data_IF_966006582400
#
_entry.id   IF_966006582400
#
_cell.length_a   1.000
_cell.length_b   1.000
_cell.length_c   1.000
_cell.angle_alpha   90.00
_cell.angle_beta   90.00
_cell.angle_gamma   90.00
#
_symmetry.space_group_name_H-M   'P 1'
#
loop_
_entity.id
_entity.type
_entity.pdbx_description
1 polymer ?
2 polymer ?
3 non-polymer ?
4 non-polymer ?
5 water ?
#
loop_
_entity_poly.entity_id
_entity_poly.type
_entity_poly.pdbx_seq_one_letter_code
_entity_poly.pdbx_strand_id
2 'polydeoxyribonucleotide' '(DA)(DA)' ?
#
# COMPACT_ATOMS: atom_id res chain seq x y z
N UNK A 1 3.38 -21.80 11.02
CA UNK A 1 4.67 -21.17 11.29
C UNK A 1 5.38 -20.66 10.05
N UNK A 2 6.28 -21.48 9.43
CA UNK A 2 7.08 -21.08 8.25
C UNK A 2 6.23 -20.88 6.99
N UNK A 3 5.31 -21.81 6.71
CA UNK A 3 4.43 -21.72 5.54
C UNK A 3 3.46 -20.54 5.65
N UNK A 4 3.00 -20.22 6.87
CA UNK A 4 2.15 -19.08 7.18
C UNK A 4 2.95 -17.77 7.16
N UNK A 5 4.29 -17.85 7.33
CA UNK A 5 5.13 -16.65 7.25
C UNK A 5 5.63 -16.34 5.80
N UNK A 6 5.16 -17.08 4.79
CA UNK A 6 5.51 -16.79 3.38
C UNK A 6 4.85 -15.49 2.89
N UNK A 7 5.40 -14.85 1.84
CA UNK A 7 4.82 -13.61 1.33
C UNK A 7 4.30 -13.80 -0.07
N UNK A 8 3.14 -13.22 -0.41
CA UNK A 8 2.58 -13.30 -1.74
C UNK A 8 2.87 -11.97 -2.47
N UNK A 9 3.91 -11.95 -3.31
CA UNK A 9 4.25 -10.74 -4.06
C UNK A 9 3.38 -10.61 -5.33
N UNK A 10 2.83 -9.42 -5.57
CA UNK A 10 2.01 -9.18 -6.76
C UNK A 10 2.33 -7.81 -7.36
N UNK A 11 2.30 -7.73 -8.69
CA UNK A 11 2.34 -6.46 -9.42
C UNK A 11 1.25 -6.50 -10.49
N UNK A 12 0.48 -5.43 -10.57
CA UNK A 12 -0.58 -5.24 -11.54
C UNK A 12 -0.15 -4.09 -12.45
N UNK A 13 -0.71 -4.10 -13.64
CA UNK A 13 -0.64 -3.02 -14.59
C UNK A 13 -2.10 -2.89 -15.02
N UNK A 14 -2.64 -1.67 -14.91
CA UNK A 14 -4.03 -1.35 -15.21
C UNK A 14 -4.07 -0.36 -16.36
N UNK A 15 -5.29 -0.02 -16.81
CA UNK A 15 -5.52 0.98 -17.84
C UNK A 15 -5.51 2.42 -17.25
N UNK A 16 -5.47 2.54 -15.91
CA UNK A 16 -5.43 3.82 -15.21
C UNK A 16 -5.67 3.63 -13.72
N UNK A 17 -5.78 4.74 -12.98
CA UNK A 17 -6.00 4.73 -11.52
C UNK A 17 -7.46 4.94 -11.11
N UNK A 18 -8.43 4.85 -12.06
CA UNK A 18 -9.85 5.03 -11.75
C UNK A 18 -10.48 3.66 -11.48
N UNK A 19 -10.73 3.35 -10.19
CA UNK A 19 -11.31 2.07 -9.78
C UNK A 19 -12.72 1.84 -10.38
N UNK A 20 -13.49 2.92 -10.63
CA UNK A 20 -14.84 2.83 -11.19
C UNK A 20 -14.85 2.46 -12.69
N UNK A 21 -13.80 2.86 -13.44
CA UNK A 21 -13.69 2.61 -14.88
C UNK A 21 -12.63 1.59 -15.25
N UNK A 22 -11.38 1.83 -14.81
CA UNK A 22 -10.24 1.04 -15.26
C UNK A 22 -10.27 -0.44 -14.87
N UNK A 23 -9.57 -1.24 -15.68
CA UNK A 23 -9.47 -2.69 -15.59
C UNK A 23 -8.01 -3.13 -15.47
N UNK A 24 -7.79 -4.40 -15.07
CA UNK A 24 -6.47 -5.00 -14.94
C UNK A 24 -6.06 -5.55 -16.31
N UNK A 25 -4.86 -5.17 -16.79
CA UNK A 25 -4.36 -5.64 -18.08
C UNK A 25 -3.19 -6.60 -17.92
N UNK A 26 -2.40 -6.52 -16.84
CA UNK A 26 -1.29 -7.46 -16.62
C UNK A 26 -1.19 -7.81 -15.14
N UNK A 27 -0.76 -9.04 -14.85
CA UNK A 27 -0.60 -9.49 -13.47
C UNK A 27 0.51 -10.52 -13.37
N UNK A 28 1.33 -10.42 -12.32
CA UNK A 28 2.40 -11.40 -12.04
C UNK A 28 2.35 -11.73 -10.56
N UNK A 29 2.74 -12.94 -10.20
CA UNK A 29 2.77 -13.35 -8.81
C UNK A 29 4.04 -14.08 -8.51
N UNK A 30 4.57 -13.88 -7.29
CA UNK A 30 5.81 -14.55 -6.86
C UNK A 30 5.73 -14.82 -5.35
N UNK A 31 6.29 -15.96 -4.88
CA UNK A 31 6.27 -16.33 -3.48
C UNK A 31 7.66 -16.29 -2.92
N UNK A 32 7.84 -15.65 -1.74
CA UNK A 32 9.10 -15.70 -1.02
C UNK A 32 8.78 -16.27 0.36
N UNK A 33 9.79 -16.70 1.06
CA UNK A 33 9.64 -17.12 2.45
C UNK A 33 9.76 -15.82 3.31
N UNK A 34 9.63 -16.00 4.61
CA UNK A 34 9.73 -14.94 5.62
C UNK A 34 10.94 -13.99 5.47
N UNK A 35 12.10 -14.56 5.08
CA UNK A 35 13.36 -13.85 4.91
C UNK A 35 13.65 -13.40 3.49
N UNK A 36 12.61 -13.30 2.63
CA UNK A 36 12.71 -12.82 1.26
C UNK A 36 13.50 -13.74 0.35
N UNK A 37 13.64 -15.04 0.71
CA UNK A 37 14.29 -16.01 -0.18
C UNK A 37 13.29 -16.40 -1.23
N UNK A 38 13.71 -16.49 -2.50
CA UNK A 38 12.83 -16.82 -3.64
C UNK A 38 12.36 -18.27 -3.53
N UNK A 39 11.05 -18.52 -3.48
CA UNK A 39 10.54 -19.88 -3.37
C UNK A 39 9.95 -20.36 -4.70
N UNK A 40 9.07 -19.56 -5.32
CA UNK A 40 8.38 -19.99 -6.51
C UNK A 40 7.80 -18.85 -7.33
N UNK A 41 8.00 -18.94 -8.64
CA UNK A 41 7.48 -17.98 -9.58
C UNK A 41 6.06 -18.46 -9.99
N UNK A 42 5.09 -17.56 -9.90
CA UNK A 42 3.70 -17.82 -10.25
C UNK A 42 3.41 -17.39 -11.66
N UNK A 43 2.13 -17.41 -12.06
CA UNK A 43 1.80 -17.00 -13.43
C UNK A 43 2.18 -15.55 -13.73
N UNK A 44 2.30 -15.24 -15.01
CA UNK A 44 2.57 -13.90 -15.52
C UNK A 44 1.62 -13.80 -16.72
N UNK A 45 0.44 -13.20 -16.51
CA UNK A 45 -0.63 -13.16 -17.50
C UNK A 45 -1.04 -11.76 -17.96
N UNK A 46 -1.25 -11.61 -19.29
CA UNK A 46 -1.76 -10.39 -19.90
C UNK A 46 -3.26 -10.65 -20.10
N UNK A 47 -4.13 -9.89 -19.41
CA UNK A 47 -5.59 -10.09 -19.43
C UNK A 47 -6.23 -9.24 -20.53
N UNK A 48 -7.13 -9.88 -21.30
CA UNK A 48 -7.85 -9.27 -22.42
C UNK A 48 -8.90 -8.26 -21.91
N UNK A 49 -8.82 -7.01 -22.42
CA UNK A 49 -9.77 -5.92 -22.11
C UNK A 49 -10.14 -5.20 -23.44
N UNK A 50 -11.38 -4.64 -23.56
CA UNK A 50 -11.80 -4.01 -24.83
C UNK A 50 -10.89 -2.93 -25.45
N UNK A 51 -11.00 -2.76 -26.79
CA UNK A 51 -10.25 -1.73 -27.55
C UNK A 51 -10.72 -0.30 -27.20
N UNK A 52 -12.00 -0.12 -26.80
CA UNK A 52 -12.55 1.19 -26.40
C UNK A 52 -11.74 1.72 -25.22
N UNK A 53 -11.62 0.89 -24.17
CA UNK A 53 -10.89 1.22 -22.95
C UNK A 53 -9.42 1.54 -23.24
N UNK A 54 -8.74 0.75 -24.11
CA UNK A 54 -7.33 0.99 -24.44
C UNK A 54 -7.08 2.31 -25.22
N UNK A 55 -7.97 2.64 -26.18
CA UNK A 55 -7.86 3.87 -26.97
C UNK A 55 -8.22 5.14 -26.15
N UNK A 56 -9.12 4.99 -25.15
CA UNK A 56 -9.54 6.08 -24.25
C UNK A 56 -8.68 6.17 -22.95
N UNK A 57 -7.45 5.59 -22.95
CA UNK A 57 -6.54 5.63 -21.79
C UNK A 57 -5.87 7.00 -21.67
N UNK A 58 -5.17 7.22 -20.55
CA UNK A 58 -4.40 8.44 -20.27
C UNK A 58 -3.22 8.53 -21.25
N UNK A 59 -2.66 9.74 -21.43
CA UNK A 59 -1.49 9.95 -22.31
C UNK A 59 -0.25 9.22 -21.75
N UNK A 60 -0.13 9.14 -20.41
CA UNK A 60 0.95 8.39 -19.75
C UNK A 60 0.74 6.90 -20.06
N UNK A 61 -0.49 6.40 -19.83
CA UNK A 61 -0.85 5.00 -20.03
C UNK A 61 -0.59 4.52 -21.47
N UNK A 62 -1.09 5.25 -22.48
CA UNK A 62 -0.91 4.89 -23.90
C UNK A 62 0.58 4.82 -24.31
N UNK A 63 1.40 5.77 -23.82
CA UNK A 63 2.82 5.85 -24.17
C UNK A 63 3.67 4.77 -23.48
N UNK A 64 3.50 4.59 -22.16
CA UNK A 64 4.26 3.59 -21.40
C UNK A 64 3.84 2.15 -21.77
N UNK A 65 2.51 1.87 -21.86
CA UNK A 65 2.04 0.54 -22.25
C UNK A 65 2.25 0.25 -23.76
N UNK A 66 2.32 1.31 -24.58
CA UNK A 66 2.58 1.17 -26.00
C UNK A 66 4.02 0.73 -26.27
N UNK A 67 4.99 1.51 -25.73
CA UNK A 67 6.43 1.26 -25.90
C UNK A 67 6.87 -0.09 -25.30
N UNK A 68 6.25 -0.50 -24.18
CA UNK A 68 6.57 -1.76 -23.51
C UNK A 68 6.09 -3.02 -24.26
N UNK A 69 5.18 -2.84 -25.21
CA UNK A 69 4.61 -3.93 -25.99
C UNK A 69 3.39 -4.55 -25.35
N UNK A 70 2.85 -3.90 -24.27
CA UNK A 70 1.71 -4.43 -23.52
C UNK A 70 0.41 -4.17 -24.24
N UNK A 71 0.14 -2.93 -24.70
CA UNK A 71 -1.13 -2.63 -25.40
C UNK A 71 -1.33 -3.55 -26.62
N UNK A 72 -0.22 -3.93 -27.31
CA UNK A 72 -0.28 -4.85 -28.45
C UNK A 72 -0.59 -6.27 -27.94
N UNK A 73 0.10 -6.72 -26.87
CA UNK A 73 -0.13 -8.05 -26.27
C UNK A 73 -1.53 -8.21 -25.61
N UNK A 74 -2.18 -7.08 -25.21
CA UNK A 74 -3.53 -7.10 -24.59
C UNK A 74 -4.59 -7.36 -25.66
N UNK A 75 -4.46 -6.70 -26.84
CA UNK A 75 -5.39 -6.85 -27.97
C UNK A 75 -5.38 -8.29 -28.53
N UNK A 76 -4.20 -8.94 -28.53
CA UNK A 76 -4.02 -10.32 -28.99
C UNK A 76 -4.39 -11.39 -27.94
N UNK A 77 -4.52 -11.01 -26.65
CA UNK A 77 -4.80 -11.98 -25.59
C UNK A 77 -6.15 -12.67 -25.69
N UNK A 78 -6.18 -13.92 -25.20
CA UNK A 78 -7.38 -14.75 -25.09
C UNK A 78 -7.63 -15.08 -23.59
N UNK A 79 -7.00 -14.31 -22.65
CA UNK A 79 -7.16 -14.56 -21.21
C UNK A 79 -8.18 -13.60 -20.65
N UNK A 80 -9.28 -14.11 -20.09
CA UNK A 80 -10.26 -13.26 -19.43
C UNK A 80 -9.79 -13.04 -17.99
N UNK A 81 -10.43 -12.10 -17.31
CA UNK A 81 -10.16 -11.78 -15.90
C UNK A 81 -10.45 -13.04 -15.05
N UNK A 82 -11.62 -13.68 -15.29
CA UNK A 82 -12.04 -14.91 -14.62
C UNK A 82 -11.01 -16.03 -14.81
N UNK A 83 -10.47 -16.17 -16.04
CA UNK A 83 -9.47 -17.21 -16.31
C UNK A 83 -8.19 -16.93 -15.52
N UNK A 84 -7.68 -15.67 -15.55
CA UNK A 84 -6.47 -15.29 -14.82
C UNK A 84 -6.66 -15.41 -13.30
N UNK A 85 -7.85 -15.02 -12.77
CA UNK A 85 -8.12 -15.14 -11.33
C UNK A 85 -7.97 -16.57 -10.88
N UNK A 86 -8.61 -17.50 -11.60
CA UNK A 86 -8.54 -18.94 -11.35
C UNK A 86 -7.07 -19.42 -11.35
N UNK A 87 -6.26 -19.01 -12.34
CA UNK A 87 -4.85 -19.40 -12.39
C UNK A 87 -4.05 -18.83 -11.19
N UNK A 88 -4.34 -17.57 -10.80
CA UNK A 88 -3.66 -16.96 -9.65
C UNK A 88 -4.12 -17.55 -8.33
N UNK A 89 -5.41 -17.85 -8.17
CA UNK A 89 -5.94 -18.46 -6.95
C UNK A 89 -5.36 -19.88 -6.78
N UNK A 90 -5.36 -20.67 -7.87
CA UNK A 90 -4.81 -22.03 -7.87
C UNK A 90 -3.40 -22.05 -7.42
N UNK A 91 -2.59 -21.14 -8.01
CA UNK A 91 -1.16 -21.07 -7.67
C UNK A 91 -0.94 -20.75 -6.19
N UNK A 92 -1.54 -19.68 -5.64
CA UNK A 92 -1.35 -19.33 -4.21
C UNK A 92 -1.89 -20.45 -3.26
N UNK A 93 -2.96 -21.19 -3.61
CA UNK A 93 -3.46 -22.30 -2.75
C UNK A 93 -2.46 -23.48 -2.67
N UNK A 94 -1.67 -23.67 -3.73
CA UNK A 94 -0.65 -24.69 -3.76
C UNK A 94 0.58 -24.26 -2.97
N UNK A 95 0.74 -22.97 -2.71
CA UNK A 95 1.93 -22.37 -2.09
C UNK A 95 1.81 -21.93 -0.65
N UNK A 96 0.60 -21.60 -0.19
CA UNK A 96 0.40 -20.97 1.12
C UNK A 96 -0.85 -21.48 1.78
N UNK A 97 -0.88 -21.51 3.13
CA UNK A 97 -2.12 -21.90 3.83
C UNK A 97 -3.21 -20.81 3.71
N UNK A 98 -4.53 -21.14 3.77
CA UNK A 98 -5.55 -20.10 3.52
C UNK A 98 -5.61 -19.00 4.57
N UNK A 99 -5.82 -17.77 4.09
CA UNK A 99 -5.97 -16.56 4.89
C UNK A 99 -4.84 -16.21 5.84
N UNK A 100 -3.62 -16.68 5.62
CA UNK A 100 -2.52 -16.36 6.55
C UNK A 100 -1.38 -15.52 5.98
N UNK A 101 -1.18 -15.50 4.66
CA UNK A 101 -0.05 -14.79 4.06
C UNK A 101 -0.41 -13.44 3.49
N UNK A 102 0.46 -12.43 3.67
CA UNK A 102 0.13 -11.10 3.16
C UNK A 102 0.44 -10.89 1.70
N UNK A 103 -0.15 -9.87 1.13
CA UNK A 103 0.13 -9.35 -0.21
C UNK A 103 1.39 -8.46 -0.06
N UNK A 104 2.37 -8.57 -0.95
CA UNK A 104 3.60 -7.76 -0.86
C UNK A 104 3.90 -7.03 -2.17
N UNK A 105 4.52 -5.85 -2.08
CA UNK A 105 4.88 -5.02 -3.22
C UNK A 105 4.99 -3.54 -2.91
N UNK A 106 5.32 -2.72 -3.91
CA UNK A 106 5.40 -1.26 -3.80
C UNK A 106 4.05 -0.64 -3.89
N UNK A 107 3.63 0.14 -2.86
CA UNK A 107 2.31 0.78 -2.78
C UNK A 107 1.23 -0.23 -3.19
N UNK A 108 1.38 -1.49 -2.70
CA UNK A 108 0.54 -2.62 -3.06
C UNK A 108 -0.92 -2.44 -2.61
N UNK A 109 -1.22 -1.43 -1.78
CA UNK A 109 -2.60 -1.03 -1.46
C UNK A 109 -3.40 -0.64 -2.75
N UNK A 110 -2.73 -0.06 -3.78
CA UNK A 110 -3.39 0.28 -5.04
C UNK A 110 -3.74 -1.03 -5.81
N UNK A 111 -2.80 -1.99 -5.83
CA UNK A 111 -3.04 -3.30 -6.46
C UNK A 111 -4.17 -4.01 -5.69
N UNK A 112 -4.22 -3.90 -4.33
CA UNK A 112 -5.29 -4.48 -3.50
C UNK A 112 -6.67 -3.89 -3.81
N UNK A 113 -6.76 -2.58 -4.12
CA UNK A 113 -8.04 -1.94 -4.50
C UNK A 113 -8.65 -2.62 -5.75
N UNK A 114 -7.82 -2.85 -6.78
CA UNK A 114 -8.22 -3.51 -8.02
C UNK A 114 -8.47 -5.02 -7.80
N UNK A 115 -7.61 -5.70 -7.00
CA UNK A 115 -7.80 -7.13 -6.70
C UNK A 115 -9.04 -7.36 -5.84
N UNK A 116 -9.34 -6.47 -4.88
CA UNK A 116 -10.54 -6.59 -4.04
C UNK A 116 -11.81 -6.56 -4.89
N UNK A 117 -11.82 -5.74 -5.95
CA UNK A 117 -12.98 -5.58 -6.83
C UNK A 117 -13.04 -6.68 -7.93
N UNK A 118 -11.92 -6.89 -8.66
CA UNK A 118 -11.86 -7.77 -9.83
C UNK A 118 -11.35 -9.22 -9.60
N UNK A 119 -10.71 -9.52 -8.45
CA UNK A 119 -10.27 -10.88 -8.11
C UNK A 119 -10.56 -11.13 -6.62
N UNK A 120 -11.84 -11.03 -6.22
CA UNK A 120 -12.17 -11.20 -4.80
C UNK A 120 -11.85 -12.58 -4.22
N UNK A 121 -11.86 -13.67 -5.02
CA UNK A 121 -11.54 -15.02 -4.52
C UNK A 121 -10.04 -15.17 -4.24
N UNK A 122 -9.18 -14.54 -5.07
CA UNK A 122 -7.73 -14.52 -4.85
C UNK A 122 -7.45 -13.79 -3.53
N UNK A 123 -8.12 -12.63 -3.28
CA UNK A 123 -7.93 -11.87 -2.02
C UNK A 123 -8.45 -12.60 -0.77
N UNK A 124 -9.44 -13.47 -0.91
CA UNK A 124 -9.97 -14.26 0.21
C UNK A 124 -8.91 -15.29 0.69
N UNK A 125 -7.97 -15.72 -0.21
CA UNK A 125 -6.88 -16.62 0.19
C UNK A 125 -5.79 -15.91 1.04
N UNK A 126 -5.64 -14.62 0.90
CA UNK A 126 -4.60 -13.87 1.63
C UNK A 126 -5.09 -13.30 2.97
N UNK A 127 -4.16 -12.96 3.87
CA UNK A 127 -4.49 -12.30 5.14
C UNK A 127 -4.89 -10.83 4.85
N UNK A 128 -5.42 -10.18 5.89
CA UNK A 128 -5.81 -8.78 5.90
C UNK A 128 -4.64 -7.81 5.69
N UNK A 129 -3.48 -8.17 6.23
CA UNK A 129 -2.30 -7.32 6.26
C UNK A 129 -1.52 -7.38 4.99
N UNK A 130 -0.84 -6.26 4.68
CA UNK A 130 0.06 -6.13 3.54
C UNK A 130 1.50 -5.80 3.99
N UNK A 131 2.44 -6.02 3.08
CA UNK A 131 3.82 -5.67 3.27
C UNK A 131 4.05 -4.66 2.18
N UNK A 132 3.95 -3.35 2.52
CA UNK A 132 4.12 -2.30 1.54
C UNK A 132 5.59 -1.85 1.55
N UNK A 133 6.36 -2.29 0.54
CA UNK A 133 7.76 -1.91 0.43
C UNK A 133 7.91 -0.39 0.40
N UNK A 134 6.90 0.36 -0.15
CA UNK A 134 6.99 1.82 -0.20
C UNK A 134 6.87 2.49 1.18
N UNK A 135 6.35 1.80 2.21
CA UNK A 135 6.42 2.33 3.58
C UNK A 135 7.90 2.36 4.00
N UNK A 136 8.63 1.25 3.76
CA UNK A 136 10.04 1.11 4.14
C UNK A 136 10.92 2.10 3.35
N UNK A 137 10.60 2.30 2.05
CA UNK A 137 11.22 3.29 1.17
C UNK A 137 11.11 4.68 1.78
N UNK A 138 9.89 5.04 2.24
CA UNK A 138 9.68 6.36 2.85
C UNK A 138 10.44 6.53 4.15
N UNK A 139 10.52 5.48 4.98
CA UNK A 139 11.29 5.56 6.22
C UNK A 139 12.80 5.59 5.92
N UNK A 140 13.25 4.91 4.84
CA UNK A 140 14.67 4.92 4.45
C UNK A 140 15.11 6.32 4.03
N UNK A 141 14.31 6.96 3.15
CA UNK A 141 14.55 8.33 2.68
C UNK A 141 14.79 9.25 3.87
N UNK A 142 13.90 9.19 4.85
CA UNK A 142 13.94 9.98 6.07
C UNK A 142 15.04 9.63 7.06
N UNK A 143 15.08 8.40 7.53
CA UNK A 143 16.01 7.97 8.57
C UNK A 143 17.40 7.50 8.10
N UNK A 144 17.54 7.09 6.83
CA UNK A 144 18.80 6.55 6.31
C UNK A 144 19.12 7.18 4.93
N UNK A 145 19.21 8.53 4.86
CA UNK A 145 19.46 9.18 3.57
C UNK A 145 20.68 8.71 2.79
N UNK A 146 21.76 8.29 3.45
CA UNK A 146 22.95 7.80 2.77
C UNK A 146 22.63 6.50 2.05
N UNK A 147 22.15 5.48 2.81
CA UNK A 147 21.74 4.16 2.31
C UNK A 147 20.71 4.30 1.20
N UNK A 148 19.75 5.23 1.34
CA UNK A 148 18.73 5.54 0.33
C UNK A 148 19.34 5.91 -1.03
N UNK A 149 20.47 6.68 -1.04
CA UNK A 149 21.14 7.06 -2.28
C UNK A 149 21.83 5.88 -2.92
N UNK A 150 22.36 4.95 -2.11
CA UNK A 150 23.01 3.72 -2.59
C UNK A 150 22.03 2.69 -3.18
N UNK A 151 20.71 2.81 -2.90
CA UNK A 151 19.75 1.85 -3.43
C UNK A 151 19.74 1.95 -5.00
N UNK A 152 19.58 0.81 -5.70
CA UNK A 152 19.59 0.86 -7.17
C UNK A 152 18.32 1.47 -7.76
N UNK A 153 18.48 2.29 -8.82
CA UNK A 153 17.34 2.91 -9.52
C UNK A 153 16.45 1.82 -10.10
N UNK A 154 15.11 2.00 -10.03
CA UNK A 154 14.17 1.03 -10.60
C UNK A 154 14.36 1.07 -12.11
N UNK A 155 14.97 0.00 -12.63
CA UNK A 155 15.34 -0.12 -14.03
C UNK A 155 14.28 -0.78 -14.90
N UNK A 156 13.20 -1.28 -14.31
CA UNK A 156 12.22 -2.04 -15.09
C UNK A 156 11.20 -1.18 -15.81
N UNK A 157 10.80 -1.68 -16.99
CA UNK A 157 9.69 -1.11 -17.74
C UNK A 157 8.49 -1.70 -17.01
N UNK A 158 7.30 -1.10 -17.16
CA UNK A 158 6.10 -1.55 -16.47
C UNK A 158 5.57 -2.92 -16.97
N UNK A 159 6.34 -4.00 -16.72
CA UNK A 159 6.02 -5.40 -17.01
C UNK A 159 5.98 -6.04 -15.62
N UNK A 160 4.83 -6.62 -15.25
CA UNK A 160 4.53 -7.14 -13.92
C UNK A 160 5.61 -8.03 -13.34
N UNK A 161 6.13 -8.97 -14.12
CA UNK A 161 7.19 -9.87 -13.69
C UNK A 161 8.47 -9.10 -13.37
N UNK A 162 8.84 -8.13 -14.20
CA UNK A 162 10.08 -7.37 -13.96
C UNK A 162 9.92 -6.44 -12.73
N UNK A 163 8.73 -5.82 -12.58
CA UNK A 163 8.40 -4.93 -11.48
C UNK A 163 8.41 -5.67 -10.10
N UNK A 164 7.82 -6.86 -10.06
CA UNK A 164 7.74 -7.66 -8.84
C UNK A 164 9.15 -8.07 -8.32
N UNK A 165 10.09 -8.43 -9.23
CA UNK A 165 11.47 -8.79 -8.89
C UNK A 165 12.24 -7.60 -8.31
N UNK A 166 11.94 -6.38 -8.79
CA UNK A 166 12.57 -5.15 -8.28
C UNK A 166 12.02 -4.75 -6.90
N UNK A 167 10.72 -4.97 -6.62
CA UNK A 167 10.18 -4.71 -5.27
C UNK A 167 10.85 -5.64 -4.27
N UNK A 168 11.10 -6.90 -4.68
CA UNK A 168 11.80 -7.84 -3.79
C UNK A 168 13.24 -7.36 -3.57
N UNK A 169 13.95 -7.01 -4.66
CA UNK A 169 15.32 -6.48 -4.60
C UNK A 169 15.39 -5.26 -3.70
N UNK A 170 14.39 -4.36 -3.80
CA UNK A 170 14.29 -3.16 -2.95
C UNK A 170 14.08 -3.52 -1.44
N UNK A 171 13.14 -4.45 -1.09
CA UNK A 171 12.96 -4.80 0.34
C UNK A 171 14.20 -5.51 0.88
N UNK A 172 14.83 -6.38 0.05
CA UNK A 172 16.08 -7.07 0.42
C UNK A 172 17.18 -6.05 0.67
N UNK A 173 17.27 -5.03 -0.17
CA UNK A 173 18.23 -3.93 0.01
C UNK A 173 18.03 -3.26 1.38
N UNK A 174 16.78 -2.98 1.78
CA UNK A 174 16.50 -2.34 3.08
C UNK A 174 16.83 -3.23 4.23
N UNK A 175 16.48 -4.54 4.14
CA UNK A 175 16.80 -5.54 5.17
C UNK A 175 18.31 -5.63 5.34
N UNK A 176 19.04 -5.61 4.21
CA UNK A 176 20.50 -5.74 4.24
C UNK A 176 21.21 -4.50 4.75
N UNK A 177 20.66 -3.28 4.52
CA UNK A 177 21.36 -2.03 4.86
C UNK A 177 20.79 -1.12 5.97
N UNK A 178 19.46 -1.08 6.21
CA UNK A 178 18.89 -0.18 7.23
C UNK A 178 18.29 -0.93 8.42
N UNK A 179 18.23 -2.26 8.38
CA UNK A 179 17.74 -3.01 9.53
C UNK A 179 18.93 -3.48 10.36
N UNK A 180 18.68 -3.67 11.66
CA UNK A 180 19.64 -4.03 12.71
C UNK A 180 20.45 -5.28 12.38
N UNK B 1 13.74 18.71 1.36
CA UNK B 1 14.16 19.07 2.71
C UNK B 1 13.26 18.51 3.81
N UNK B 2 13.28 19.16 4.99
CA UNK B 2 12.51 18.73 6.17
C UNK B 2 10.97 18.78 6.01
N UNK B 3 10.46 19.83 5.35
CA UNK B 3 9.02 20.05 5.15
C UNK B 3 8.40 18.94 4.26
N UNK B 4 9.08 18.57 3.15
CA UNK B 4 8.60 17.53 2.23
C UNK B 4 8.62 16.14 2.89
N UNK B 5 9.43 15.97 3.95
CA UNK B 5 9.53 14.74 4.72
C UNK B 5 8.60 14.72 5.96
N UNK B 6 7.58 15.59 6.02
CA UNK B 6 6.62 15.55 7.14
C UNK B 6 5.63 14.42 6.88
N UNK B 7 4.88 14.02 7.90
CA UNK B 7 3.91 12.93 7.77
C UNK B 7 2.55 13.41 8.19
N UNK B 8 1.50 12.93 7.53
CA UNK B 8 0.12 13.28 7.83
C UNK B 8 -0.52 12.04 8.48
N UNK B 9 -0.50 11.99 9.80
CA UNK B 9 -1.03 10.84 10.53
C UNK B 9 -2.53 10.90 10.64
N UNK B 10 -3.20 9.78 10.36
CA UNK B 10 -4.64 9.67 10.49
C UNK B 10 -5.02 8.34 11.15
N UNK B 11 -6.25 8.33 11.69
CA UNK B 11 -6.89 7.14 12.21
C UNK B 11 -8.38 7.30 11.98
N UNK B 12 -9.02 6.26 11.40
CA UNK B 12 -10.43 6.26 11.06
C UNK B 12 -11.13 5.07 11.64
N UNK B 13 -12.40 5.22 12.01
CA UNK B 13 -13.26 4.12 12.45
C UNK B 13 -14.41 4.03 11.44
N UNK B 14 -14.68 2.83 10.87
CA UNK B 14 -15.76 2.60 9.91
C UNK B 14 -16.72 1.56 10.48
N UNK B 15 -17.87 1.40 9.82
CA UNK B 15 -18.87 0.38 10.18
C UNK B 15 -18.37 -1.02 9.71
N UNK B 16 -17.45 -1.05 8.75
CA UNK B 16 -16.86 -2.28 8.22
C UNK B 16 -15.82 -2.02 7.14
N UNK B 17 -15.43 -3.08 6.41
CA UNK B 17 -14.40 -2.99 5.37
C UNK B 17 -14.95 -3.04 3.92
N UNK B 18 -16.30 -3.07 3.74
CA UNK B 18 -16.90 -3.07 2.40
C UNK B 18 -17.00 -1.62 1.93
N UNK B 19 -16.10 -1.21 1.01
CA UNK B 19 -16.05 0.15 0.47
C UNK B 19 -17.38 0.60 -0.19
N UNK B 20 -18.15 -0.37 -0.75
CA UNK B 20 -19.43 -0.07 -1.40
C UNK B 20 -20.55 0.30 -0.43
N UNK B 21 -20.61 -0.35 0.76
CA UNK B 21 -21.69 -0.12 1.72
C UNK B 21 -21.29 0.53 3.07
N UNK B 22 -20.06 0.34 3.56
CA UNK B 22 -19.67 0.92 4.87
C UNK B 22 -19.31 2.38 4.80
N UNK B 23 -19.40 3.07 5.96
CA UNK B 23 -19.15 4.51 6.09
C UNK B 23 -18.14 4.86 7.20
N UNK B 24 -17.54 6.07 7.11
CA UNK B 24 -16.58 6.59 8.08
C UNK B 24 -17.35 7.14 9.30
N UNK B 25 -17.19 6.53 10.48
CA UNK B 25 -17.85 6.91 11.75
C UNK B 25 -17.07 8.02 12.45
N UNK B 26 -15.74 7.86 12.56
CA UNK B 26 -14.88 8.77 13.31
C UNK B 26 -13.57 8.98 12.58
N UNK B 27 -12.93 10.13 12.78
CA UNK B 27 -11.65 10.43 12.15
C UNK B 27 -10.88 11.42 12.99
N UNK B 28 -9.56 11.28 12.95
CA UNK B 28 -8.64 12.18 13.64
C UNK B 28 -7.41 12.35 12.78
N UNK B 29 -6.71 13.46 12.96
CA UNK B 29 -5.54 13.75 12.17
C UNK B 29 -4.53 14.58 12.98
N UNK B 30 -3.22 14.42 12.68
CA UNK B 30 -2.13 15.19 13.31
C UNK B 30 -0.87 15.11 12.44
N UNK B 31 -0.01 16.14 12.50
CA UNK B 31 1.19 16.17 11.69
C UNK B 31 2.39 15.86 12.57
N UNK B 32 3.38 15.13 12.02
CA UNK B 32 4.65 14.93 12.70
C UNK B 32 5.72 15.34 11.70
N UNK B 33 6.96 15.43 12.15
CA UNK B 33 8.11 15.68 11.26
C UNK B 33 8.67 14.29 10.88
N UNK B 34 9.76 14.26 10.09
CA UNK B 34 10.42 13.02 9.68
C UNK B 34 10.86 12.13 10.86
N UNK B 35 11.13 12.72 12.05
CA UNK B 35 11.55 12.02 13.25
C UNK B 35 10.41 11.76 14.25
N UNK B 36 9.14 11.84 13.80
CA UNK B 36 7.93 11.50 14.59
C UNK B 36 7.61 12.47 15.75
N UNK B 37 8.18 13.69 15.74
CA UNK B 37 7.84 14.73 16.72
C UNK B 37 6.56 15.40 16.21
N UNK B 38 5.49 15.37 17.05
CA UNK B 38 4.18 15.95 16.75
C UNK B 38 4.30 17.47 16.64
N UNK B 39 4.08 18.01 15.44
CA UNK B 39 4.13 19.45 15.18
C UNK B 39 2.77 20.07 15.51
N UNK B 40 1.65 19.44 15.06
CA UNK B 40 0.31 19.96 15.32
C UNK B 40 -0.74 18.84 15.40
N UNK B 41 -1.79 19.05 16.20
CA UNK B 41 -2.90 18.11 16.35
C UNK B 41 -4.13 18.67 15.63
N UNK B 42 -4.71 17.88 14.76
CA UNK B 42 -5.92 18.22 14.03
C UNK B 42 -7.12 17.89 14.87
N UNK B 43 -8.33 17.97 14.29
CA UNK B 43 -9.53 17.68 15.09
C UNK B 43 -9.83 16.20 15.25
N UNK B 44 -10.68 15.86 16.23
CA UNK B 44 -11.19 14.51 16.46
C UNK B 44 -12.70 14.61 16.26
N UNK B 45 -13.18 14.30 15.03
CA UNK B 45 -14.58 14.45 14.65
C UNK B 45 -15.34 13.14 14.54
N UNK B 46 -16.57 13.07 15.10
CA UNK B 46 -17.48 11.92 14.98
C UNK B 46 -18.43 12.31 13.82
N UNK B 47 -18.52 11.48 12.78
CA UNK B 47 -19.31 11.77 11.59
C UNK B 47 -20.68 11.07 11.60
N UNK B 48 -21.74 11.81 11.19
CA UNK B 48 -23.12 11.31 11.14
C UNK B 48 -23.32 10.26 10.04
N UNK B 49 -24.42 9.46 10.17
CA UNK B 49 -24.79 8.40 9.22
C UNK B 49 -26.31 8.42 8.94
N UNK B 78 -20.42 16.21 17.03
CA UNK B 78 -20.81 15.46 15.84
C UNK B 78 -21.00 16.40 14.63
N UNK B 79 -20.57 15.95 13.42
CA UNK B 79 -20.56 16.76 12.20
C UNK B 79 -20.86 15.90 10.94
N UNK B 80 -21.10 16.55 9.76
CA UNK B 80 -21.34 15.82 8.51
C UNK B 80 -20.01 15.56 7.82
N UNK B 81 -20.01 14.61 6.88
CA UNK B 81 -18.83 14.19 6.11
C UNK B 81 -18.14 15.33 5.33
N UNK B 82 -18.90 16.11 4.54
CA UNK B 82 -18.35 17.18 3.69
C UNK B 82 -17.66 18.28 4.52
N UNK B 83 -18.17 18.55 5.74
CA UNK B 83 -17.60 19.55 6.63
C UNK B 83 -16.29 19.04 7.26
N UNK B 84 -16.26 17.75 7.68
CA UNK B 84 -15.04 17.12 8.20
C UNK B 84 -13.92 17.24 7.17
N UNK B 85 -14.24 16.95 5.90
CA UNK B 85 -13.28 17.06 4.79
C UNK B 85 -12.73 18.48 4.66
N UNK B 86 -13.57 19.52 4.87
CA UNK B 86 -13.13 20.92 4.83
C UNK B 86 -12.23 21.17 6.05
N UNK B 87 -12.68 20.75 7.25
CA UNK B 87 -11.91 20.89 8.49
C UNK B 87 -10.51 20.26 8.36
N UNK B 88 -10.46 18.97 7.96
CA UNK B 88 -9.21 18.24 7.75
C UNK B 88 -8.37 18.81 6.60
N UNK B 89 -8.97 19.20 5.46
CA UNK B 89 -8.21 19.78 4.34
C UNK B 89 -7.60 21.15 4.71
N UNK B 90 -8.31 21.97 5.52
CA UNK B 90 -7.79 23.27 5.98
C UNK B 90 -6.55 23.05 6.84
N UNK B 91 -6.69 22.14 7.83
CA UNK B 91 -5.64 21.79 8.77
C UNK B 91 -4.35 21.38 8.06
N UNK B 92 -4.40 20.45 7.10
CA UNK B 92 -3.18 20.00 6.40
C UNK B 92 -2.65 21.04 5.40
N UNK B 93 -3.52 21.90 4.84
CA UNK B 93 -3.08 22.96 3.91
C UNK B 93 -2.17 23.97 4.61
N UNK B 94 -2.45 24.30 5.88
CA UNK B 94 -1.60 25.23 6.63
C UNK B 94 -0.33 24.55 7.21
N UNK B 95 -0.29 23.19 7.26
CA UNK B 95 0.83 22.42 7.82
C UNK B 95 1.74 21.73 6.79
N UNK B 96 1.27 21.37 5.56
CA UNK B 96 2.13 20.62 4.62
C UNK B 96 2.10 21.09 3.15
N UNK B 97 3.19 20.89 2.36
CA UNK B 97 3.15 21.27 0.94
C UNK B 97 2.21 20.39 0.11
N UNK B 98 1.62 20.89 -1.01
CA UNK B 98 0.66 20.07 -1.77
C UNK B 98 1.25 18.87 -2.53
N UNK B 99 0.60 17.71 -2.35
CA UNK B 99 0.95 16.44 -2.97
C UNK B 99 2.28 15.82 -2.58
N UNK B 100 2.91 16.29 -1.47
CA UNK B 100 4.26 15.85 -1.06
C UNK B 100 4.32 14.83 0.07
N UNK B 101 3.50 15.02 1.10
CA UNK B 101 3.55 14.22 2.31
C UNK B 101 2.66 12.99 2.28
N UNK B 102 3.14 11.86 2.87
CA UNK B 102 2.33 10.64 2.82
C UNK B 102 1.36 10.53 3.98
N UNK B 103 0.36 9.70 3.81
CA UNK B 103 -0.60 9.38 4.85
C UNK B 103 0.15 8.37 5.76
N UNK B 104 -0.01 8.49 7.09
CA UNK B 104 0.65 7.62 8.06
C UNK B 104 -0.34 7.07 9.08
N UNK B 105 -0.13 5.85 9.54
CA UNK B 105 -0.98 5.22 10.54
C UNK B 105 -0.88 3.71 10.57
N UNK B 106 -1.60 3.08 11.53
CA UNK B 106 -1.67 1.61 11.62
C UNK B 106 -2.73 1.15 10.64
N UNK B 107 -2.43 0.19 9.77
CA UNK B 107 -3.38 -0.25 8.73
C UNK B 107 -4.03 0.96 8.00
N UNK B 108 -3.19 1.92 7.63
CA UNK B 108 -3.63 3.14 6.95
C UNK B 108 -4.05 2.81 5.49
N UNK B 109 -3.68 1.64 4.93
CA UNK B 109 -4.12 1.22 3.59
C UNK B 109 -5.66 1.01 3.56
N UNK B 110 -6.24 0.60 4.71
CA UNK B 110 -7.68 0.42 4.87
C UNK B 110 -8.34 1.80 4.91
N UNK B 111 -7.70 2.75 5.64
CA UNK B 111 -8.14 4.14 5.77
C UNK B 111 -8.05 4.91 4.44
N UNK B 112 -6.95 4.71 3.66
CA UNK B 112 -6.76 5.38 2.37
C UNK B 112 -7.88 5.02 1.37
N UNK B 113 -8.34 3.76 1.35
CA UNK B 113 -9.41 3.29 0.47
C UNK B 113 -10.70 4.12 0.69
N UNK B 114 -11.02 4.40 1.97
CA UNK B 114 -12.19 5.19 2.35
C UNK B 114 -11.96 6.70 2.15
N UNK B 115 -10.75 7.20 2.41
CA UNK B 115 -10.43 8.61 2.18
C UNK B 115 -10.39 8.93 0.67
N UNK B 116 -9.91 8.00 -0.18
CA UNK B 116 -9.89 8.21 -1.64
C UNK B 116 -11.31 8.32 -2.23
N UNK B 117 -12.27 7.58 -1.63
CA UNK B 117 -13.68 7.59 -2.03
C UNK B 117 -14.45 8.78 -1.43
N UNK B 118 -14.49 8.88 -0.09
CA UNK B 118 -15.32 9.86 0.65
C UNK B 118 -14.64 11.21 0.98
N UNK B 119 -13.33 11.37 0.77
CA UNK B 119 -12.63 12.65 0.99
C UNK B 119 -11.57 12.84 -0.11
N UNK B 120 -12.00 12.89 -1.38
CA UNK B 120 -11.02 12.98 -2.49
C UNK B 120 -10.22 14.27 -2.55
N UNK B 121 -10.80 15.43 -2.12
CA UNK B 121 -10.06 16.69 -2.13
C UNK B 121 -9.01 16.71 -1.01
N UNK B 122 -9.30 16.07 0.15
CA UNK B 122 -8.33 15.91 1.23
C UNK B 122 -7.15 15.07 0.72
N UNK B 123 -7.43 13.96 0.01
CA UNK B 123 -6.39 13.08 -0.55
C UNK B 123 -5.60 13.71 -1.68
N UNK B 124 -6.18 14.69 -2.38
CA UNK B 124 -5.51 15.44 -3.45
C UNK B 124 -4.28 16.20 -2.89
N UNK B 125 -4.34 16.63 -1.62
CA UNK B 125 -3.25 17.33 -0.94
C UNK B 125 -2.06 16.42 -0.54
N UNK B 126 -2.24 15.08 -0.55
CA UNK B 126 -1.20 14.13 -0.13
C UNK B 126 -0.62 13.33 -1.27
N UNK B 127 0.49 12.62 -0.96
CA UNK B 127 1.20 11.72 -1.88
C UNK B 127 0.38 10.43 -1.98
N UNK B 128 0.62 9.64 -3.02
CA UNK B 128 -0.04 8.33 -3.18
C UNK B 128 0.59 7.24 -2.24
N UNK B 129 1.78 7.50 -1.66
CA UNK B 129 2.47 6.54 -0.80
C UNK B 129 1.97 6.69 0.63
N UNK B 130 2.06 5.61 1.37
CA UNK B 130 1.64 5.57 2.75
C UNK B 130 2.82 5.16 3.61
N UNK B 131 2.78 5.53 4.89
CA UNK B 131 3.72 5.05 5.90
C UNK B 131 2.81 4.20 6.78
N UNK B 132 2.71 2.93 6.44
CA UNK B 132 1.85 1.96 7.11
C UNK B 132 2.63 1.27 8.27
N UNK B 133 2.28 1.56 9.52
CA UNK B 133 2.94 0.99 10.68
C UNK B 133 2.77 -0.56 10.76
N UNK B 134 1.66 -1.14 10.22
CA UNK B 134 1.47 -2.60 10.28
C UNK B 134 2.39 -3.36 9.31
N UNK B 135 2.95 -2.68 8.30
CA UNK B 135 3.95 -3.27 7.42
C UNK B 135 5.18 -3.51 8.28
N UNK B 136 5.56 -2.51 9.09
CA UNK B 136 6.73 -2.58 9.96
C UNK B 136 6.51 -3.65 11.04
N UNK B 137 5.29 -3.75 11.60
CA UNK B 137 4.93 -4.79 12.57
C UNK B 137 5.11 -6.18 11.96
N UNK B 138 4.66 -6.40 10.70
CA UNK B 138 4.83 -7.70 10.01
C UNK B 138 6.32 -8.06 9.81
N UNK B 139 7.20 -7.08 9.56
CA UNK B 139 8.63 -7.32 9.35
C UNK B 139 9.29 -7.62 10.70
N UNK B 140 8.90 -6.86 11.76
CA UNK B 140 9.39 -7.11 13.13
C UNK B 140 9.04 -8.53 13.61
N UNK B 141 7.84 -8.98 13.32
CA UNK B 141 7.36 -10.29 13.71
C UNK B 141 8.14 -11.41 13.03
N UNK B 142 8.50 -11.21 11.76
CA UNK B 142 9.28 -12.18 11.01
C UNK B 142 10.76 -12.16 11.34
N UNK B 143 11.38 -10.98 11.21
CA UNK B 143 12.83 -10.81 11.32
C UNK B 143 13.35 -10.56 12.74
N UNK B 144 12.53 -10.01 13.65
CA UNK B 144 12.96 -9.70 15.03
C UNK B 144 11.92 -10.23 16.05
N UNK B 145 11.77 -11.55 16.13
CA UNK B 145 10.71 -12.11 16.97
C UNK B 145 10.78 -11.83 18.48
N UNK B 146 11.97 -11.66 19.06
CA UNK B 146 12.13 -11.33 20.48
C UNK B 146 11.68 -9.91 20.73
N UNK B 147 12.11 -8.97 19.86
CA UNK B 147 11.73 -7.57 19.95
C UNK B 147 10.22 -7.44 19.82
N UNK B 148 9.62 -8.23 18.93
CA UNK B 148 8.18 -8.22 18.71
C UNK B 148 7.39 -8.64 19.96
N UNK B 149 7.89 -9.63 20.73
CA UNK B 149 7.21 -10.10 21.94
C UNK B 149 7.07 -9.01 22.98
N UNK B 150 8.03 -8.08 23.05
CA UNK B 150 7.97 -6.99 24.01
C UNK B 150 7.59 -5.65 23.34
N UNK B 151 7.03 -5.68 22.12
CA UNK B 151 6.59 -4.46 21.43
C UNK B 151 5.35 -3.93 22.13
N UNK B 152 5.21 -2.59 22.29
CA UNK B 152 4.03 -2.04 22.96
C UNK B 152 2.78 -2.09 22.07
N UNK B 157 -8.75 1.96 22.20
CA UNK B 157 -8.59 3.38 22.56
C UNK B 157 -9.96 4.07 22.53
N UNK B 158 -10.15 5.12 23.38
CA UNK B 158 -11.42 5.84 23.47
C UNK B 158 -11.65 6.85 22.33
N UNK B 159 -10.58 7.42 21.77
CA UNK B 159 -10.66 8.37 20.65
C UNK B 159 -9.75 7.90 19.52
N UNK B 160 -10.00 8.40 18.30
CA UNK B 160 -9.15 8.10 17.13
C UNK B 160 -7.83 8.89 17.22
N UNK B 161 -7.83 10.03 17.96
CA UNK B 161 -6.62 10.83 18.16
C UNK B 161 -5.66 10.11 19.13
N UNK B 162 -6.20 9.27 20.03
CA UNK B 162 -5.39 8.47 20.96
C UNK B 162 -4.78 7.30 20.22
N UNK B 163 -5.52 6.71 19.24
CA UNK B 163 -5.00 5.59 18.43
C UNK B 163 -3.81 6.03 17.57
N UNK B 164 -3.76 7.32 17.14
CA UNK B 164 -2.63 7.84 16.38
C UNK B 164 -1.41 7.88 17.30
N UNK B 165 -1.57 8.43 18.50
CA UNK B 165 -0.48 8.56 19.47
C UNK B 165 0.13 7.19 19.80
N UNK B 166 -0.72 6.15 19.90
CA UNK B 166 -0.28 4.77 20.12
C UNK B 166 0.53 4.21 18.91
N UNK B 167 0.11 4.53 17.67
CA UNK B 167 0.80 4.10 16.45
C UNK B 167 2.15 4.78 16.29
N UNK B 168 2.26 6.07 16.65
CA UNK B 168 3.54 6.79 16.60
C UNK B 168 4.54 6.10 17.56
N UNK B 169 4.10 5.83 18.81
CA UNK B 169 4.91 5.15 19.81
C UNK B 169 5.28 3.75 19.35
N UNK B 170 4.36 3.09 18.65
CA UNK B 170 4.71 1.78 18.11
C UNK B 170 5.79 1.97 17.01
N UNK B 171 5.62 2.94 16.08
CA UNK B 171 6.62 3.19 15.03
C UNK B 171 7.99 3.60 15.63
N UNK B 172 7.98 4.47 16.63
CA UNK B 172 9.18 4.90 17.35
C UNK B 172 9.86 3.69 18.00
N UNK B 173 9.07 2.76 18.59
CA UNK B 173 9.57 1.51 19.17
C UNK B 173 10.29 0.67 18.11
N UNK B 174 9.75 0.57 16.86
CA UNK B 174 10.43 -0.20 15.84
C UNK B 174 11.71 0.52 15.42
N UNK B 175 11.69 1.87 15.28
CA UNK B 175 12.91 2.60 14.91
C UNK B 175 14.09 2.30 15.86
N UNK B 176 13.83 2.26 17.17
CA UNK B 176 14.86 2.01 18.17
C UNK B 176 15.26 0.57 18.28
N UNK B 177 14.33 -0.35 18.09
CA UNK B 177 14.56 -1.77 18.31
C UNK B 177 14.91 -2.64 17.12
N UNK B 178 14.54 -2.28 15.88
CA UNK B 178 14.84 -3.15 14.74
C UNK B 178 15.55 -2.41 13.61
N UNK B 179 15.60 -1.08 13.59
CA UNK B 179 16.33 -0.38 12.54
C UNK B 179 17.77 -0.17 13.03
N UNK B 180 18.72 -0.18 12.08
CA UNK B 180 20.17 -0.09 12.35
C UNK B 180 20.58 1.05 13.31
#
# INVERSE_FOLDING_TARGET
GAMAQRMVWVDLEMTGLDIEKDQIIEMACLITDSDLNILAEGPNLIIKQPDELLDSMSDWCKEHHGKSGLTKAVKESTITLQQAEYEFLSFVRQQTPPGLCPLAGNSVHEDKKFLDKYMPQFMKHLHYRIIDVSTVKELCRRWYPEEYEFAPKKAASHRALDAISESIKELQFYRNNIFK
GAMAQRMVWVDLEMTGLDIEKDQIIEMACLITDSDLNILAEGPNLIIKQPDELLDSMSDWCKEHHGKSGLTKAVKESTITLQQAEYEFLSFVRQQTPPGLCPLAGNSVHEDKKFLDKYMPQFMKHLHYRIIDVSTVKELCRRWYPEEYEFAPKKAASHRALDAISESIKELQFYRNNIFK
#
